data_IF_261239889713
#
_entry.id   IF_261239889713
#
_cell.length_a   1.000
_cell.length_b   1.000
_cell.length_c   1.000
_cell.angle_alpha   90.00
_cell.angle_beta   90.00
_cell.angle_gamma   90.00
#
_symmetry.space_group_name_H-M   'P 1'
#
loop_
_entity.id
_entity.type
_entity.pdbx_description
1 polymer ?
#
# COMPACT_ATOMS: atom_id res chain seq x y z
N UNK A 1 -12.88 7.80 -11.36
CA UNK A 1 -11.77 7.30 -12.14
C UNK A 1 -10.87 6.58 -11.31
N UNK A 2 -10.10 5.59 -11.72
CA UNK A 2 -9.35 4.43 -10.66
C UNK A 2 -7.54 5.03 -10.94
N UNK A 3 -7.23 4.81 -9.83
CA UNK A 3 -5.84 4.85 -9.65
C UNK A 3 -5.49 3.39 -9.18
N UNK A 4 -4.18 2.98 -9.45
CA UNK A 4 -3.88 2.03 -8.98
C UNK A 4 -2.25 2.17 -8.66
N UNK A 5 -2.32 1.84 -7.63
CA UNK A 5 -0.68 2.02 -7.12
C UNK A 5 0.00 0.55 -6.68
N UNK A 6 0.75 -0.22 -7.27
CA UNK A 6 1.09 -1.65 -7.32
C UNK A 6 2.75 -1.51 -6.81
N UNK A 7 3.13 -1.72 -5.78
CA UNK A 7 4.09 -2.21 -5.57
C UNK A 7 5.57 -1.21 -6.00
N UNK A 8 5.00 0.06 -5.90
CA UNK A 8 5.73 1.00 -6.22
C UNK A 8 6.48 2.13 -5.57
N UNK A 9 7.75 1.95 -5.46
CA UNK A 9 8.74 2.92 -4.29
C UNK A 9 8.10 4.16 -4.38
N UNK A 10 7.78 5.10 -5.26
CA UNK A 10 7.62 6.59 -5.17
C UNK A 10 6.28 7.05 -4.14
N UNK A 11 6.48 6.43 -2.99
CA UNK A 11 6.09 6.98 -1.56
C UNK A 11 5.53 8.80 -1.73
N UNK A 12 6.50 9.56 -2.31
CA UNK A 12 6.64 11.00 -2.06
C UNK A 12 5.38 11.15 -3.15
N UNK A 13 4.78 10.60 -3.94
CA UNK A 13 3.24 10.76 -4.75
C UNK A 13 2.24 10.26 -4.08
N UNK A 14 1.97 9.80 -3.15
CA UNK A 14 0.64 9.51 -2.46
C UNK A 14 0.35 10.41 -1.95
N UNK A 15 0.60 11.76 -1.17
CA UNK A 15 0.08 12.16 -1.01
C UNK A 15 -0.30 13.37 -2.10
N UNK A 16 -0.15 13.48 -2.88
CA UNK A 16 -0.75 14.31 -4.09
C UNK A 16 -1.85 13.50 -4.97
N UNK A 17 -2.01 12.16 -4.64
CA UNK A 17 -3.05 11.65 -5.57
C UNK A 17 -4.29 11.84 -4.96
N UNK A 18 -4.81 11.45 -3.49
CA UNK A 18 -5.94 12.60 -3.69
C UNK A 18 -6.47 13.29 -4.36
N UNK A 19 -5.70 14.47 -4.22
CA UNK A 19 -5.57 15.69 -5.24
C UNK A 19 -6.77 15.74 -6.64
N UNK A 20 -5.64 14.74 -7.32
CA UNK A 20 -6.25 14.39 -8.83
C UNK A 20 -6.94 13.62 -8.89
N UNK A 21 -7.35 12.37 -7.70
CA UNK A 21 -8.34 11.91 -8.07
C UNK A 21 -9.74 12.53 -7.88
N UNK A 22 -10.53 11.95 -9.10
CA UNK A 22 -11.84 12.56 -9.02
C UNK A 22 -13.01 12.26 -8.08
N UNK A 23 -13.47 13.10 -7.48
CA UNK A 23 -14.61 12.61 -6.56
C UNK A 23 -15.95 11.12 -7.02
N UNK A 24 -15.81 10.41 -6.25
CA UNK A 24 -16.26 9.18 -6.61
C UNK A 24 -15.17 8.31 -6.60
N UNK A 25 -13.66 8.63 -7.08
CA UNK A 25 -12.95 7.47 -7.67
C UNK A 25 -12.35 6.90 -6.71
N UNK A 26 -12.10 5.75 -7.22
CA UNK A 26 -10.79 5.00 -6.63
C UNK A 26 -9.07 5.13 -6.63
N UNK A 27 -8.67 4.59 -5.28
CA UNK A 27 -7.50 4.69 -5.20
C UNK A 27 -7.01 2.78 -4.43
N UNK A 28 -6.12 2.34 -5.24
CA UNK A 28 -5.76 1.05 -4.68
C UNK A 28 -4.66 1.10 -4.47
N UNK A 29 -3.98 0.89 -3.40
CA UNK A 29 -2.73 0.73 -3.32
C UNK A 29 -2.29 -0.45 -2.54
N UNK A 30 -0.78 -1.10 -2.99
CA UNK A 30 -0.28 -2.40 -2.61
C UNK A 30 1.08 -1.60 -2.36
N UNK A 31 1.59 -2.05 -1.10
CA UNK A 31 3.19 -2.23 -0.89
C UNK A 31 3.80 -2.79 -0.68
N UNK A 32 4.86 -3.35 0.02
CA UNK A 32 5.43 -3.91 1.01
C UNK A 32 6.20 -3.45 2.41
N UNK A 33 5.11 -4.11 3.00
CA UNK A 33 5.48 -3.48 4.49
C UNK A 33 6.58 -4.31 5.39
N UNK A 34 7.10 -3.01 6.19
CA UNK A 34 8.05 -3.79 6.89
C UNK A 34 7.83 -4.70 8.01
N UNK A 35 8.29 -5.75 7.98
CA UNK A 35 7.79 -7.54 8.48
C UNK A 35 9.83 -7.33 9.29
N UNK A 36 9.04 -8.03 10.54
CA UNK A 36 10.04 -8.67 11.52
C UNK A 36 9.68 -10.19 11.85
N UNK A 37 10.32 -11.08 11.94
CA UNK A 37 10.01 -12.46 12.19
C UNK A 37 10.25 -13.12 11.02
N UNK A 38 9.08 -13.31 10.35
CA UNK A 38 9.39 -14.55 9.26
C UNK A 38 10.17 -13.75 8.12
N UNK A 39 10.99 -14.67 7.34
CA UNK A 39 11.42 -14.60 6.33
C UNK A 39 10.60 -14.23 5.19
N UNK A 40 10.52 -12.92 4.46
CA UNK A 40 9.84 -12.53 3.34
C UNK A 40 10.21 -11.98 2.32
N UNK A 41 9.69 -12.36 1.23
CA UNK A 41 9.63 -11.95 -0.49
C UNK A 41 10.10 -10.18 -0.45
N UNK A 42 10.50 -10.13 -1.82
CA UNK A 42 10.64 -8.80 -1.86
C UNK A 42 11.79 -7.61 -1.20
N UNK A 43 11.56 -6.38 -1.23
CA UNK A 43 13.22 -5.56 -0.98
C UNK A 43 13.39 -5.94 0.42
N UNK A 44 15.13 -6.16 0.28
CA UNK A 44 15.79 -6.49 1.50
C UNK A 44 16.16 -5.10 2.33
N UNK A 45 15.77 -4.01 1.76
CA UNK A 45 16.07 -2.22 2.34
C UNK A 45 14.63 -2.20 2.90
N UNK A 46 14.34 -1.84 4.13
CA UNK A 46 13.38 -0.87 4.70
C UNK A 46 13.10 -0.19 4.66
N UNK A 47 13.82 0.71 2.99
CA UNK A 47 13.38 1.83 3.20
C UNK A 47 12.81 2.25 1.77
N UNK A 48 12.57 0.87 1.41
CA UNK A 48 11.35 0.35 0.15
C UNK A 48 10.21 -0.47 0.84
N UNK A 49 10.06 -0.07 1.59
CA UNK A 49 9.04 -1.08 2.43
C UNK A 49 8.04 0.45 3.51
N UNK A 50 6.69 -0.08 3.28
CA UNK A 50 5.98 1.08 4.21
C UNK A 50 5.78 0.36 6.16
N UNK A 51 6.17 1.43 6.83
CA UNK A 51 5.97 0.73 8.71
C UNK A 51 4.59 0.44 8.13
N UNK A 52 4.04 0.02 9.05
CA UNK A 52 2.73 -0.53 9.93
C UNK A 52 1.95 1.14 9.87
N UNK A 53 0.86 0.47 9.53
CA UNK A 53 -0.15 1.98 9.20
C UNK A 53 0.17 3.26 8.38
N UNK A 54 1.61 3.24 7.79
CA UNK A 54 2.03 4.05 7.02
C UNK A 54 1.06 4.48 6.02
N UNK A 55 1.11 3.58 5.06
CA UNK A 55 0.38 4.29 3.81
C UNK A 55 -1.35 4.84 4.33
N UNK A 56 -1.99 4.76 4.94
CA UNK A 56 -3.39 5.29 5.49
C UNK A 56 -2.56 6.51 6.33
N UNK A 57 -1.86 6.75 6.58
CA UNK A 57 -1.47 8.21 7.17
C UNK A 57 -1.34 8.99 5.96
N UNK A 58 -0.15 8.67 5.05
CA UNK A 58 -0.27 9.69 3.75
C UNK A 58 -1.28 9.64 2.85
N UNK A 59 -2.63 8.64 2.90
CA UNK A 59 -3.49 9.50 2.11
C UNK A 59 -4.85 9.55 2.88
N UNK A 60 -4.24 10.05 3.99
CA UNK A 60 -5.65 10.74 4.88
C UNK A 60 -6.42 11.51 4.17
N UNK A 61 -8.02 11.83 4.68
CA UNK A 61 -9.02 12.36 3.78
C UNK A 61 -9.62 11.48 3.36
N UNK A 62 -9.76 10.11 2.62
CA UNK A 62 -10.20 9.72 2.23
C UNK A 62 -10.77 8.47 2.78
N UNK A 63 -11.94 8.36 2.44
CA UNK A 63 -12.99 6.53 2.75
C UNK A 63 -11.97 5.50 2.33
N UNK A 64 -11.71 5.09 3.70
CA UNK A 64 -11.61 4.00 3.40
C UNK A 64 -12.53 2.93 3.45
N UNK A 65 -12.09 1.67 2.31
CA UNK A 65 -13.34 0.57 2.00
C UNK A 65 -12.84 -0.22 2.27
N UNK A 66 -11.19 -0.99 2.05
CA UNK A 66 -10.79 -2.31 2.42
C UNK A 66 -9.27 -1.70 2.64
N UNK A 67 -8.61 -2.30 4.40
CA UNK A 67 -7.53 -1.88 4.80
C UNK A 67 -7.12 -3.27 4.99
N UNK A 68 -5.81 -3.89 4.53
CA UNK A 68 -4.81 -5.31 5.54
C UNK A 68 -3.37 -4.65 5.46
N UNK A 69 -3.10 -5.16 6.37
CA UNK A 69 -1.44 -5.33 6.60
C UNK A 69 -1.27 -6.56 7.26
N UNK A 70 -0.34 -7.42 6.78
CA UNK A 70 0.00 -8.74 7.00
C UNK A 70 0.73 -9.26 6.34
N UNK A 71 0.77 -10.82 6.47
CA UNK A 71 1.70 -11.90 5.64
C UNK A 71 0.33 -12.35 4.47
N UNK A 72 0.85 -12.48 3.09
CA UNK A 72 0.19 -13.25 2.37
C UNK A 72 0.73 -14.28 1.40
N UNK A 73 0.69 -15.30 1.07
CA UNK A 73 1.22 -16.18 0.54
C UNK A 73 0.92 -15.76 -1.34
N UNK A 74 1.70 -15.60 -1.89
CA UNK A 74 1.87 -15.35 -3.21
C UNK A 74 1.61 -16.73 -4.47
N UNK A 75 1.06 -16.33 -5.72
CA UNK A 75 0.79 -17.15 -6.21
C UNK A 75 1.67 -18.46 -6.58
N UNK A 76 3.22 -18.03 -6.41
CA UNK A 76 4.61 -18.60 -6.72
C UNK A 76 4.75 -19.58 -5.31
N UNK A 77 3.94 -19.17 -4.07
CA UNK A 77 4.12 -19.99 -2.88
C UNK A 77 5.04 -19.27 -1.77
N UNK A 78 5.55 -18.29 -2.43
CA UNK A 78 6.57 -17.33 -1.12
C UNK A 78 5.58 -16.58 -0.61
N UNK A 79 6.47 -16.23 0.59
CA UNK A 79 5.85 -15.21 1.45
C UNK A 79 6.16 -14.08 1.41
N UNK A 80 4.91 -13.11 1.45
CA UNK A 80 5.43 -11.42 1.31
C UNK A 80 4.42 -10.90 2.43
N UNK A 81 4.78 -9.29 3.15
CA UNK A 81 4.38 -8.64 4.10
C UNK A 81 4.02 -7.86 2.94
N UNK A 82 2.56 -7.60 3.12
CA UNK A 82 2.09 -6.44 2.44
C UNK A 82 1.21 -5.58 3.18
N UNK A 83 1.22 -3.76 2.61
CA UNK A 83 -0.03 -3.21 3.42
C UNK A 83 -0.88 -3.06 2.00
N UNK A 84 -2.21 -3.04 1.83
CA UNK A 84 -3.52 -2.69 0.56
C UNK A 84 -4.18 -2.03 1.22
N UNK A 85 -4.32 -0.99 0.43
CA UNK A 85 -5.93 -0.46 0.95
C UNK A 85 -6.35 -0.02 -0.59
N UNK A 86 -7.93 0.36 -0.07
CA UNK A 86 -8.70 0.38 -1.10
C UNK A 86 -9.57 1.76 -0.57
N UNK A 87 -9.59 2.73 -1.07
CA UNK A 87 -9.58 4.64 -0.91
C UNK A 87 -10.64 4.85 -2.02
N UNK A 88 -12.20 5.59 -1.33
CA UNK A 88 -12.75 6.40 -2.07
C UNK A 88 -12.77 8.10 -1.96
N UNK A 89 -12.67 8.89 -2.58
CA UNK A 89 -13.17 10.12 -3.00
C UNK A 89 -14.45 10.28 -2.47
#
# INVERSE_FOLDING_TARGET
SLIIMFRFVALELLPVLPEILQRGGSLIIEEHLQWKGEAVSGPTNENFRVPPGGLARIVDGLKVVYEYEGLVTEPDGALAALSQLHLIK
#
